data_IF_229699496699
#
_entry.id   IF_229699496699
#
_cell.length_a   1.000
_cell.length_b   1.000
_cell.length_c   1.000
_cell.angle_alpha   90.00
_cell.angle_beta   90.00
_cell.angle_gamma   90.00
#
_symmetry.space_group_name_H-M   'P 1'
#
loop_
_entity.id
_entity.type
_entity.pdbx_description
1 polymer ?
#
# COMPACT_ATOMS: atom_id res chain seq x y z
N UNK A 1 -20.75 -7.11 32.98
CA UNK A 1 -19.81 -7.88 32.17
C UNK A 1 -19.28 -7.01 30.96
N UNK A 2 -18.35 -6.01 30.97
CA UNK A 2 -17.54 -6.26 30.10
C UNK A 2 -17.87 -6.84 28.02
N UNK A 3 -17.25 -6.21 27.44
CA UNK A 3 -16.00 -4.84 27.28
C UNK A 3 -16.32 -3.91 26.06
N UNK A 4 -15.93 -2.56 26.66
CA UNK A 4 -15.50 -1.72 25.87
C UNK A 4 -15.08 -2.03 24.22
N UNK A 5 -15.60 -2.46 23.39
CA UNK A 5 -15.14 -2.07 21.95
C UNK A 5 -14.15 -1.11 21.56
N UNK A 6 -13.13 -0.69 22.03
CA UNK A 6 -11.98 -0.39 21.66
C UNK A 6 -11.86 -0.35 20.51
N UNK A 7 -12.16 0.58 19.45
CA UNK A 7 -11.64 0.65 18.28
C UNK A 7 -10.50 0.82 17.46
N UNK A 8 -9.73 0.39 18.39
CA UNK A 8 -8.31 0.83 17.59
C UNK A 8 -7.77 1.24 16.34
N UNK A 9 -8.91 1.84 16.25
CA UNK A 9 -8.46 2.01 14.25
C UNK A 9 -7.01 2.16 13.93
N UNK A 10 -6.46 1.37 13.52
CA UNK A 10 -4.89 1.76 13.38
C UNK A 10 -5.17 3.07 12.93
N UNK A 11 -5.74 2.98 11.89
CA UNK A 11 -5.97 4.66 10.99
C UNK A 11 -5.88 5.90 11.70
N UNK A 12 -5.76 5.50 13.00
CA UNK A 12 -5.54 7.23 13.87
C UNK A 12 -3.72 7.22 14.52
N UNK A 13 -3.15 6.39 14.26
CA UNK A 13 -1.80 6.08 14.24
C UNK A 13 -1.35 6.07 13.41
N UNK A 14 0.21 6.58 13.30
CA UNK A 14 1.14 6.53 12.43
C UNK A 14 1.40 5.55 11.92
N UNK A 15 1.86 5.08 10.99
CA UNK A 15 2.00 3.83 10.01
C UNK A 15 3.58 3.37 10.17
N UNK A 16 4.07 3.82 11.01
CA UNK A 16 5.58 3.48 11.45
C UNK A 16 4.92 2.49 13.18
N UNK A 17 4.11 3.22 13.69
CA UNK A 17 3.30 2.34 15.13
C UNK A 17 2.66 1.34 15.01
N UNK A 18 2.59 1.27 13.81
CA UNK A 18 1.64 -0.45 13.67
C UNK A 18 2.32 -1.69 14.17
N UNK A 19 1.16 -2.40 14.91
CA UNK A 19 1.95 -3.80 14.88
C UNK A 19 1.22 -4.35 13.78
N UNK A 20 1.92 -5.83 13.54
CA UNK A 20 1.41 -6.56 12.78
C UNK A 20 0.11 -6.92 12.60
N UNK A 21 -0.66 -6.96 13.88
CA UNK A 21 -2.02 -6.96 13.51
C UNK A 21 -2.64 -6.11 13.00
N UNK A 22 -1.91 -4.66 13.00
CA UNK A 22 -2.59 -3.30 12.80
C UNK A 22 -2.22 -3.55 11.05
N UNK A 23 -1.08 -4.14 10.89
CA UNK A 23 -1.12 -4.51 9.33
C UNK A 23 -1.58 -4.98 8.51
N UNK A 24 -2.06 -6.63 9.07
CA UNK A 24 -3.31 -7.72 8.72
C UNK A 24 -4.48 -6.62 8.41
N UNK A 25 -5.17 -6.02 9.60
CA UNK A 25 -6.10 -5.53 9.33
C UNK A 25 -6.32 -4.60 8.16
N UNK A 26 -5.41 -3.37 8.01
CA UNK A 26 -5.22 -2.58 6.60
C UNK A 26 -5.04 -3.35 5.22
N UNK A 27 -4.28 -4.75 5.37
CA UNK A 27 -4.59 -5.15 3.50
C UNK A 27 -5.73 -5.91 4.15
N UNK A 28 -6.65 -6.41 5.28
CA UNK A 28 -8.14 -6.96 4.64
C UNK A 28 -8.73 -6.01 4.36
N UNK A 29 -8.76 -4.66 5.08
CA UNK A 29 -9.88 -3.53 4.44
C UNK A 29 -9.29 -2.95 3.26
N UNK A 30 -8.27 -2.87 2.66
CA UNK A 30 -7.85 -2.56 1.19
C UNK A 30 -8.13 -3.73 0.22
N UNK A 31 -8.69 -4.66 0.73
CA UNK A 31 -8.99 -6.02 -0.30
C UNK A 31 -7.86 -6.53 -0.73
N UNK A 32 -6.40 -6.38 0.06
CA UNK A 32 -4.82 -7.17 -0.20
C UNK A 32 -4.98 -8.21 0.07
N UNK A 33 -6.03 -9.18 0.11
CA UNK A 33 -5.80 -10.49 0.66
C UNK A 33 -4.90 -11.71 0.27
N UNK A 34 -4.59 -11.59 -1.02
CA UNK A 34 -3.39 -11.71 -1.70
C UNK A 34 -2.03 -11.50 -1.21
N UNK A 35 -2.15 -10.27 -0.51
CA UNK A 35 -0.53 -9.68 0.09
C UNK A 35 -0.50 -9.91 1.18
N UNK A 36 -1.69 -10.04 2.37
CA UNK A 36 -1.93 -10.59 3.32
C UNK A 36 -1.71 -12.12 3.57
N UNK A 37 -1.82 -12.63 2.69
CA UNK A 37 -1.52 -14.18 3.09
C UNK A 37 0.22 -14.67 2.89
N UNK A 38 1.01 -13.63 2.19
CA UNK A 38 2.76 -13.38 2.62
C UNK A 38 2.90 -13.51 4.06
N UNK A 39 1.99 -12.23 4.68
CA UNK A 39 2.45 -11.93 5.83
C UNK A 39 1.79 -12.29 7.22
N UNK A 40 0.68 -13.15 6.45
CA UNK A 40 -0.20 -13.97 8.08
C UNK A 40 1.01 -14.93 8.87
N UNK A 41 1.88 -15.30 8.24
CA UNK A 41 2.92 -16.25 9.06
C UNK A 41 4.30 -15.58 9.20
N UNK A 42 4.49 -14.47 9.01
CA UNK A 42 5.88 -14.11 9.13
C UNK A 42 5.77 -13.10 10.36
N UNK A 43 6.46 -13.70 11.72
CA UNK A 43 6.71 -13.03 12.68
C UNK A 43 7.44 -12.17 12.40
N UNK A 44 7.00 -11.10 13.02
CA UNK A 44 7.42 -9.09 13.09
C UNK A 44 7.40 -8.46 11.99
N UNK A 45 6.47 -9.05 11.08
CA UNK A 45 5.70 -7.69 9.73
C UNK A 45 5.41 -7.00 10.46
N UNK A 46 5.56 -6.24 10.95
CA UNK A 46 5.07 -4.43 11.38
C UNK A 46 5.42 -3.39 10.56
N UNK A 47 4.69 -2.47 11.01
CA UNK A 47 4.30 -1.18 10.13
C UNK A 47 5.57 -0.05 9.98
N UNK A 48 6.98 -0.89 10.39
CA UNK A 48 8.47 -0.60 9.75
C UNK A 48 8.81 -1.18 9.04
N UNK A 49 8.47 -2.54 9.09
CA UNK A 49 8.86 -3.44 7.95
C UNK A 49 7.72 -3.01 6.80
N UNK A 50 6.88 -2.98 6.84
CA UNK A 50 5.46 -2.44 5.50
C UNK A 50 6.60 -0.76 5.12
N UNK A 51 7.21 -0.03 6.06
CA UNK A 51 7.79 1.09 5.06
C UNK A 51 9.40 1.08 4.55
N UNK A 52 9.75 -0.05 5.43
CA UNK A 52 10.79 -0.57 4.31
C UNK A 52 10.71 -1.62 3.02
N UNK A 53 9.45 -1.97 3.12
CA UNK A 53 8.54 -2.94 1.81
C UNK A 53 8.45 -1.74 0.69
N UNK A 54 7.43 -0.64 0.96
CA UNK A 54 7.52 0.15 0.62
C UNK A 54 8.72 1.51 -0.12
N UNK A 55 9.42 1.83 0.75
CA UNK A 55 10.79 2.32 -0.19
C UNK A 55 11.31 1.51 -0.94
N UNK A 56 11.20 0.04 -0.97
CA UNK A 56 12.21 -0.80 -2.08
C UNK A 56 10.92 -0.52 -3.13
N UNK A 57 9.43 -0.68 -3.13
CA UNK A 57 9.22 -0.66 -4.23
C UNK A 57 9.10 0.49 -4.74
N UNK A 58 9.33 1.74 -4.40
CA UNK A 58 9.68 3.08 -5.18
C UNK A 58 10.85 2.67 -6.02
N UNK A 59 11.89 2.63 -5.32
CA UNK A 59 13.25 2.72 -5.90
C UNK A 59 13.68 1.04 -6.97
N UNK A 60 12.83 0.30 -6.96
CA UNK A 60 13.41 -0.88 -8.19
C UNK A 60 11.81 -1.41 -7.84
N UNK A 61 10.87 -1.15 -8.72
CA UNK A 61 9.16 -1.28 -8.99
C UNK A 61 9.15 -2.65 -9.01
N UNK A 62 9.57 -3.12 -10.40
CA UNK A 62 10.03 -4.19 -11.03
C UNK A 62 10.23 -5.48 -10.39
N UNK A 63 11.79 -5.34 -9.60
CA UNK A 63 12.88 -6.45 -8.93
C UNK A 63 11.75 -6.88 -7.80
N UNK A 64 11.33 -6.23 -6.96
CA UNK A 64 10.62 -5.79 -5.81
C UNK A 64 9.11 -6.89 -6.52
N UNK A 65 8.38 -6.57 -6.89
CA UNK A 65 7.51 -7.30 -7.57
C UNK A 65 7.62 -8.89 -7.68
N UNK A 66 8.80 -8.87 -9.19
CA UNK A 66 9.58 -9.90 -9.13
C UNK A 66 9.72 -10.88 -7.98
N UNK A 67 10.35 -10.51 -6.96
CA UNK A 67 10.65 -10.94 -5.28
C UNK A 67 9.34 -11.78 -4.59
N UNK A 68 8.33 -10.31 -4.68
CA UNK A 68 7.03 -10.57 -3.29
C UNK A 68 5.95 -11.65 -4.43
N UNK A 69 6.08 -12.32 -5.50
CA UNK A 69 5.77 -13.11 -6.75
C UNK A 69 6.66 -14.56 -6.68
N UNK A 70 7.71 -14.47 -6.43
CA UNK A 70 8.44 -15.44 -6.11
C UNK A 70 8.33 -16.47 -4.79
N UNK A 71 8.44 -15.37 -3.81
CA UNK A 71 7.71 -15.69 -2.20
C UNK A 71 6.11 -16.03 -2.13
N UNK A 72 5.19 -15.16 -2.71
CA UNK A 72 3.92 -15.86 -2.70
C UNK A 72 3.89 -17.35 -3.60
N UNK A 73 4.04 -17.73 -4.59
CA UNK A 73 4.37 -18.98 -5.33
C UNK A 73 5.04 -19.95 -4.65
N UNK A 74 6.58 -20.04 -3.62
CA UNK A 74 6.73 -20.33 -3.11
C UNK A 74 6.07 -21.00 -1.53
N UNK A 75 5.21 -20.19 -0.92
CA UNK A 75 4.66 -20.36 0.08
C UNK A 75 3.56 -20.90 -0.10
N UNK A 76 2.69 -20.42 -0.53
CA UNK A 76 1.38 -20.67 -0.97
C UNK A 76 0.88 -20.97 -2.31
N UNK A 77 1.79 -21.63 -3.47
CA UNK A 77 1.65 -22.07 -4.75
C UNK A 77 0.90 -20.91 -5.52
N UNK A 78 0.58 -19.37 -5.09
CA UNK A 78 -0.11 -18.29 -5.79
C UNK A 78 0.68 -17.37 -6.68
N UNK A 79 -0.17 -16.80 -7.75
CA UNK A 79 0.66 -15.86 -8.44
C UNK A 79 0.05 -14.66 -7.88
N UNK A 80 1.29 -13.75 -7.53
CA UNK A 80 0.64 -12.12 -6.99
C UNK A 80 0.27 -11.46 -8.74
N UNK A 81 -0.90 -11.16 -8.71
CA UNK A 81 -1.55 -10.40 -9.83
C UNK A 81 -0.74 -8.77 -9.95
N UNK A 82 0.08 -8.56 -10.86
CA UNK A 82 0.40 -7.48 -10.86
C UNK A 82 -0.35 -6.03 -10.79
N UNK A 83 -1.67 -6.48 -10.77
CA UNK A 83 -2.92 -5.12 -9.70
C UNK A 83 -2.91 -5.24 -9.39
N UNK A 84 -2.89 -6.04 -8.26
CA UNK A 84 -2.83 -6.33 -7.05
C UNK A 84 -1.70 -5.51 -5.97
N UNK A 85 -0.46 -5.75 -6.35
CA UNK A 85 1.02 -5.46 -6.89
C UNK A 85 1.30 -3.78 -6.62
N UNK A 86 -0.12 -3.17 -8.14
CA UNK A 86 0.09 -1.56 -8.40
C UNK A 86 -1.04 -1.41 -7.23
N UNK A 87 -1.97 -2.13 -7.02
CA UNK A 87 -3.02 -1.54 -5.79
C UNK A 87 -2.41 -1.29 -4.39
N UNK A 88 -1.45 -2.31 -3.88
CA UNK A 88 -1.06 -2.42 -2.91
C UNK A 88 0.15 -0.88 -2.61
N UNK A 89 0.67 -1.16 -3.52
CA UNK A 89 1.88 0.23 -3.25
C UNK A 89 0.69 1.60 -3.76
N UNK A 90 0.14 1.88 -3.80
CA UNK A 90 -1.03 2.81 -4.59
C UNK A 90 -1.36 2.91 -3.05
N UNK A 91 -2.15 2.37 -1.87
CA UNK A 91 -2.71 2.30 -0.84
C UNK A 91 -1.67 2.76 0.02
N UNK A 92 -0.06 2.20 -0.06
CA UNK A 92 1.12 2.53 1.00
C UNK A 92 1.42 3.87 0.46
N UNK A 93 0.97 4.26 -0.96
CA UNK A 93 1.73 5.70 -1.16
C UNK A 93 0.30 6.81 -0.23
N UNK A 94 -0.76 6.36 0.22
CA UNK A 94 -1.74 6.80 0.63
C UNK A 94 -1.36 7.78 1.64
N UNK A 95 -1.17 6.08 2.92
CA UNK A 95 -0.92 6.17 4.23
C UNK A 95 0.66 6.99 4.49
N UNK A 96 1.46 6.62 3.62
CA UNK A 96 2.98 7.60 3.68
C UNK A 96 2.86 8.89 3.22
N UNK A 97 2.69 9.06 2.13
CA UNK A 97 2.41 10.43 1.52
C UNK A 97 1.14 10.88 1.07
N UNK A 98 0.30 11.54 2.32
CA UNK A 98 -1.15 12.07 2.30
C UNK A 98 -1.18 13.09 1.15
N UNK A 99 0.24 13.75 1.37
CA UNK A 99 0.26 15.04 0.43
C UNK A 99 -0.27 15.46 -0.89
N UNK A 100 -0.06 14.10 -1.45
CA UNK A 100 0.50 14.13 -3.17
C UNK A 100 -1.41 14.17 -3.86
N UNK A 101 -2.39 13.69 -3.26
CA UNK A 101 -3.41 13.63 -4.25
C UNK A 101 -3.85 14.16 -4.53
N UNK A 102 -4.04 16.07 -3.69
CA UNK A 102 -4.55 17.47 -4.10
C UNK A 102 -3.58 17.58 -4.41
N UNK A 103 -1.94 17.71 -5.37
CA UNK A 103 -0.66 18.13 -5.58
C UNK A 103 -1.10 17.51 -6.86
N UNK A 104 -0.92 16.05 -7.40
CA UNK A 104 -1.65 15.30 -8.10
C UNK A 104 -2.82 15.97 -9.14
N UNK A 105 -4.12 16.21 -8.78
CA UNK A 105 -4.93 16.41 -8.97
C UNK A 105 -4.54 18.13 -9.43
N UNK A 106 -3.98 19.07 -9.07
CA UNK A 106 -3.68 20.15 -9.46
C UNK A 106 -2.79 20.20 -10.79
N UNK A 107 -1.77 19.38 -10.49
CA UNK A 107 -0.94 19.11 -11.71
C UNK A 107 -1.61 18.32 -12.88
N UNK A 108 -2.54 17.37 -13.19
CA UNK A 108 -3.68 17.14 -13.68
C UNK A 108 -4.16 18.40 -14.12
N UNK A 109 -5.04 18.85 -13.57
CA UNK A 109 -5.66 20.02 -13.98
C UNK A 109 -4.94 20.84 -14.73
N UNK A 110 -3.56 21.46 -14.34
CA UNK A 110 -2.84 22.41 -14.73
C UNK A 110 -2.18 21.72 -16.65
N UNK A 111 -2.12 20.14 -16.74
CA UNK A 111 -1.92 19.74 -17.85
C UNK A 111 -3.25 19.90 -18.70
N UNK A 112 -4.46 19.81 -18.24
CA UNK A 112 -5.52 19.96 -19.25
C UNK A 112 -5.83 21.07 -19.58
N UNK A 113 -5.56 22.24 -18.96
CA UNK A 113 -5.56 23.64 -19.19
C UNK A 113 -4.59 23.99 -20.49
N UNK A 114 -3.32 23.32 -19.75
CA UNK A 114 -2.04 23.80 -21.00
C UNK A 114 -2.29 23.42 -22.32
N UNK A 115 -2.71 21.79 -22.56
CA UNK A 115 -3.15 21.16 -23.50
C UNK A 115 -4.38 21.97 -24.16
N UNK A 116 -5.54 22.82 -23.41
CA UNK A 116 -6.85 23.24 -23.89
C UNK A 116 -6.43 24.43 -24.59
N UNK A 117 -5.77 25.11 -24.18
CA UNK A 117 -4.38 26.33 -23.94
C UNK A 117 -4.19 26.14 -26.11
N UNK A 118 -3.44 25.24 -26.00
CA UNK A 118 -2.50 25.19 -27.34
C UNK A 118 -2.84 24.74 -28.43
N UNK A 119 -4.37 24.17 -28.18
CA UNK A 119 -5.91 23.97 -29.15
C UNK A 119 -6.48 25.29 -29.88
N UNK A 120 -6.48 26.39 -28.83
CA UNK A 120 -7.30 27.21 -29.11
C UNK A 120 -6.56 28.36 -30.01
N UNK A 121 -5.37 28.27 -30.14
CA UNK A 121 -4.31 28.91 -31.16
C UNK A 121 -3.77 28.76 -32.29
#
# INVERSE_FOLDING_TARGET
ERSSSIENSYNDRFIEWWTHEDVLNFLHDKRLDVIRTLFEYEQQFDGHSLYILYKQCQSDTQSTYQVLNTQLNQLHDRTLPYFAYIHFVSELEKQFNPVDIKQYIRYLLWIIYAKIRQKVF
#
